data_IF_426859545341
#
_entry.id   IF_426859545341
#
_cell.length_a   1.000
_cell.length_b   1.000
_cell.length_c   1.000
_cell.angle_alpha   90.00
_cell.angle_beta   90.00
_cell.angle_gamma   90.00
#
_symmetry.space_group_name_H-M   'P 1'
#
loop_
_entity.id
_entity.type
_entity.pdbx_description
1 polymer ?
#
# COMPACT_ATOMS: atom_id res chain seq x y z
N UNK A 1 25.94 5.41 9.96
CA UNK A 1 25.71 4.80 8.62
C UNK A 1 24.03 5.49 8.40
N UNK A 2 23.49 7.01 8.86
CA UNK A 2 22.43 7.48 8.55
C UNK A 2 22.45 8.31 7.35
N UNK A 3 23.66 8.73 7.03
CA UNK A 3 23.77 9.93 5.56
C UNK A 3 23.80 9.34 4.69
N UNK A 4 24.53 7.90 4.48
CA UNK A 4 24.39 7.61 3.18
C UNK A 4 23.26 6.87 2.85
N UNK A 5 22.47 6.25 3.68
CA UNK A 5 20.73 5.60 3.25
C UNK A 5 20.33 6.64 2.90
N UNK A 6 20.29 8.08 3.37
CA UNK A 6 19.48 8.97 3.13
C UNK A 6 19.86 9.67 1.87
N UNK A 7 20.89 9.69 1.12
CA UNK A 7 21.26 9.57 0.19
C UNK A 7 20.77 9.17 -1.09
N UNK A 8 20.85 7.59 -0.93
CA UNK A 8 20.42 6.84 -1.78
C UNK A 8 18.97 7.13 -1.75
N UNK A 9 18.24 6.98 -0.84
CA UNK A 9 16.72 7.09 -1.55
C UNK A 9 16.50 8.47 -1.72
N UNK A 10 16.38 9.63 -2.07
CA UNK A 10 16.52 10.75 -2.60
C UNK A 10 17.07 10.48 -3.71
N UNK A 11 18.14 10.11 -4.32
CA UNK A 11 18.48 9.71 -5.88
C UNK A 11 17.49 8.24 -6.40
N UNK A 12 16.95 7.58 -5.85
CA UNK A 12 16.43 6.60 -5.80
C UNK A 12 14.67 7.47 -6.52
N UNK A 13 14.22 8.45 -5.44
CA UNK A 13 13.27 9.66 -5.73
C UNK A 13 14.02 10.17 -7.07
N UNK A 14 14.34 10.52 -7.31
CA UNK A 14 14.96 11.74 -8.63
C UNK A 14 14.69 10.67 -9.63
N UNK A 15 15.24 9.47 -9.68
CA UNK A 15 15.13 8.61 -10.55
C UNK A 15 14.13 7.88 -11.13
N UNK A 16 13.00 7.74 -10.38
CA UNK A 16 11.66 7.15 -10.86
C UNK A 16 10.70 8.50 -10.94
N UNK A 17 11.35 9.82 -10.41
CA UNK A 17 9.93 11.14 -11.60
C UNK A 17 10.88 11.38 -12.61
N UNK A 18 12.25 11.23 -12.87
CA UNK A 18 12.94 10.88 -13.88
C UNK A 18 12.22 10.00 -15.07
N UNK A 19 12.19 8.81 -14.72
CA UNK A 19 11.50 7.60 -15.24
C UNK A 19 10.12 8.04 -15.72
N UNK A 20 9.37 8.53 -14.82
CA UNK A 20 8.09 8.42 -14.69
C UNK A 20 7.22 10.33 -15.80
N UNK A 21 8.84 10.85 -15.92
CA UNK A 21 8.39 12.21 -16.80
C UNK A 21 8.70 11.42 -18.15
N UNK A 22 8.91 10.30 -18.12
CA UNK A 22 9.01 9.34 -19.62
C UNK A 22 7.89 8.57 -19.88
N UNK A 23 7.14 8.09 -18.72
CA UNK A 23 6.49 6.79 -18.97
C UNK A 23 5.22 7.13 -17.50
N UNK A 24 4.71 8.01 -17.96
CA UNK A 24 3.83 8.61 -16.87
C UNK A 24 2.51 7.80 -16.31
N UNK A 25 2.30 6.61 -17.51
CA UNK A 25 1.34 5.48 -16.98
C UNK A 25 1.72 4.52 -16.90
N UNK A 26 2.84 4.36 -16.61
CA UNK A 26 4.05 3.20 -15.39
C UNK A 26 3.93 2.87 -14.15
N UNK A 27 2.61 1.66 -13.72
CA UNK A 27 2.00 1.76 -12.77
C UNK A 27 3.13 1.56 -11.69
N UNK A 28 3.96 0.31 -11.77
CA UNK A 28 4.76 0.07 -11.21
C UNK A 28 5.95 0.94 -10.44
N UNK A 29 5.96 1.80 -11.54
CA UNK A 29 6.89 3.09 -11.31
C UNK A 29 6.26 4.20 -10.38
N UNK A 30 5.35 4.21 -10.66
CA UNK A 30 4.32 4.89 -9.42
C UNK A 30 4.11 4.67 -8.13
N UNK A 31 4.53 3.23 -7.74
CA UNK A 31 4.57 2.10 -6.79
C UNK A 31 5.89 2.49 -5.94
N UNK A 32 6.90 2.25 -6.68
CA UNK A 32 8.66 2.53 -6.43
C UNK A 32 8.94 4.28 -6.18
N UNK A 33 8.23 4.82 -6.66
CA UNK A 33 8.24 6.11 -6.07
C UNK A 33 8.01 6.43 -5.28
N UNK A 34 6.28 6.27 -4.78
CA UNK A 34 5.81 5.83 -3.59
C UNK A 34 6.40 5.45 -2.45
N UNK A 35 7.30 4.03 -2.57
CA UNK A 35 8.11 3.34 -1.99
C UNK A 35 9.50 4.36 -1.26
N UNK A 36 9.99 4.82 -2.20
CA UNK A 36 11.20 5.74 -2.06
C UNK A 36 10.72 6.90 -1.10
N UNK A 37 9.93 7.71 -1.00
CA UNK A 37 9.12 8.76 -0.63
C UNK A 37 8.56 8.33 0.50
N UNK A 38 8.10 7.32 1.00
CA UNK A 38 7.62 6.82 2.41
C UNK A 38 9.00 6.01 3.13
N UNK A 39 9.96 5.89 2.42
CA UNK A 39 11.29 5.61 3.47
C UNK A 39 12.23 6.69 3.57
N UNK A 40 11.88 8.05 2.60
CA UNK A 40 12.57 9.27 2.93
C UNK A 40 11.96 10.05 4.08
N UNK A 41 10.69 9.19 4.68
CA UNK A 41 9.81 10.06 5.52
C UNK A 41 8.78 10.89 5.37
N UNK A 42 8.05 10.91 3.90
CA UNK A 42 7.05 11.44 3.52
C UNK A 42 6.13 10.76 2.94
N UNK A 43 5.41 9.79 4.17
CA UNK A 43 4.81 9.02 3.84
C UNK A 43 3.40 9.28 3.33
N UNK A 44 2.92 10.98 3.40
CA UNK A 44 1.58 11.16 2.57
C UNK A 44 2.09 11.46 0.98
N UNK A 45 2.90 12.12 0.79
CA UNK A 45 3.54 11.98 -1.15
C UNK A 45 3.37 10.79 -1.41
N UNK A 46 4.10 10.24 -0.28
CA UNK A 46 4.32 8.20 -0.76
C UNK A 46 3.15 7.59 -1.11
N UNK A 47 1.91 7.72 -0.58
CA UNK A 47 0.65 6.80 -0.67
C UNK A 47 -0.02 7.71 -1.91
N UNK A 48 0.43 9.00 -2.05
CA UNK A 48 -0.65 9.61 -2.92
C UNK A 48 0.20 9.23 -4.54
N UNK A 49 1.45 8.83 -4.48
CA UNK A 49 2.13 8.04 -5.71
C UNK A 49 1.74 7.23 -5.97
N UNK A 50 1.37 5.80 -4.70
CA UNK A 50 0.78 4.67 -5.02
C UNK A 50 -0.22 4.38 -5.11
N UNK A 51 -1.49 5.40 -5.14
CA UNK A 51 -2.77 5.56 -5.05
C UNK A 51 -2.99 5.89 -7.18
N UNK A 52 -2.15 6.33 -7.40
CA UNK A 52 -1.84 7.04 -9.03
C UNK A 52 -1.49 5.86 -9.31
N UNK A 53 -0.82 4.92 -8.75
CA UNK A 53 -0.35 3.38 -9.49
C UNK A 53 -1.26 2.68 -9.51
N UNK A 54 -2.23 2.39 -8.62
CA UNK A 54 -4.04 1.37 -8.07
C UNK A 54 -4.60 2.35 -9.27
N UNK A 55 -4.57 3.22 -9.67
CA UNK A 55 -5.76 4.03 -10.44
C UNK A 55 -4.84 3.81 -11.98
N UNK A 56 -3.74 3.95 -12.52
CA UNK A 56 -3.75 3.43 -13.92
C UNK A 56 -3.56 1.51 -13.96
N UNK A 57 -3.42 1.15 -12.69
CA UNK A 57 -3.42 -0.73 -12.91
C UNK A 57 -4.71 -0.89 -12.20
N UNK A 58 -5.53 -0.86 -12.10
CA UNK A 58 -6.70 -1.13 -10.94
C UNK A 58 -6.92 -2.93 -11.08
N UNK A 59 -6.20 -3.37 -12.12
CA UNK A 59 -6.09 -5.22 -12.16
C UNK A 59 -4.68 -5.46 -11.45
N UNK A 60 -4.19 -4.93 -10.80
CA UNK A 60 -2.92 -5.06 -10.17
C UNK A 60 -3.22 -5.55 -8.77
N UNK A 61 -3.26 -6.66 -8.55
CA UNK A 61 -3.29 -7.41 -7.00
C UNK A 61 -2.17 -6.37 -6.11
N UNK A 62 -1.08 -7.04 -6.44
CA UNK A 62 0.10 -6.64 -5.60
C UNK A 62 0.07 -5.09 -5.51
N UNK A 63 -0.68 -4.16 -5.91
CA UNK A 63 -0.74 -2.22 -5.99
C UNK A 63 -1.39 -2.49 -4.61
N UNK A 64 -2.68 -2.94 -4.16
CA UNK A 64 -3.91 -2.77 -2.94
C UNK A 64 -2.84 -3.71 -2.17
N UNK A 65 -2.44 -4.84 -2.19
CA UNK A 65 -1.78 -5.88 -0.93
C UNK A 65 -1.10 -4.57 -0.35
N UNK A 66 -0.01 -4.02 -0.94
CA UNK A 66 0.96 -3.27 -0.47
C UNK A 66 0.37 -2.50 0.37
N UNK A 67 -0.84 -1.51 -0.37
CA UNK A 67 -1.49 -0.27 0.35
C UNK A 67 -1.96 -1.05 1.99
N UNK A 68 -2.59 -2.12 1.75
CA UNK A 68 -3.10 -3.20 2.64
C UNK A 68 -2.57 -3.33 3.82
N UNK A 69 -1.10 -3.76 3.50
CA UNK A 69 -0.02 -4.17 4.44
C UNK A 69 0.54 -2.99 5.18
N UNK A 70 1.21 -2.19 4.47
CA UNK A 70 1.22 -1.02 4.75
C UNK A 70 0.27 -0.34 5.91
N UNK A 71 -0.67 -0.07 5.60
CA UNK A 71 -2.34 0.65 7.22
C UNK A 71 -1.81 -0.21 8.07
N UNK A 72 -2.01 -1.89 7.81
CA UNK A 72 -1.96 -2.89 8.75
C UNK A 72 -0.96 -3.05 9.78
N UNK A 73 0.50 -2.40 9.06
CA UNK A 73 1.61 -2.31 10.28
C UNK A 73 1.93 -0.79 10.61
N UNK A 74 1.42 0.64 10.49
CA UNK A 74 1.06 1.23 10.64
C UNK A 74 0.24 1.33 12.28
N UNK A 75 -1.10 0.75 11.95
CA UNK A 75 -1.92 0.43 12.65
C UNK A 75 -1.71 -0.23 14.39
N UNK A 76 -0.55 -1.60 13.90
CA UNK A 76 0.18 -1.60 14.70
C UNK A 76 1.62 -1.29 15.45
N UNK A 77 2.17 -0.14 14.89
CA UNK A 77 2.95 0.52 15.21
C UNK A 77 2.70 1.95 16.07
N UNK A 78 1.11 2.35 15.93
CA UNK A 78 0.39 3.65 16.68
C UNK A 78 0.14 3.31 17.89
N UNK A 79 0.11 3.86 18.65
CA UNK A 79 -0.45 3.52 19.80
C UNK A 79 -2.11 3.96 20.25
N UNK A 80 -2.19 5.21 19.32
CA UNK A 80 -3.16 5.90 19.22
C UNK A 80 -4.46 5.18 18.90
N UNK A 81 -5.10 4.84 19.87
CA UNK A 81 -6.51 4.21 19.27
C UNK A 81 -7.41 4.57 18.29
N UNK A 82 -7.69 6.23 18.22
CA UNK A 82 -8.03 6.90 16.67
C UNK A 82 -7.15 6.45 15.39
N UNK A 83 -5.98 6.94 15.58
CA UNK A 83 -5.21 6.52 14.26
C UNK A 83 -5.50 5.32 14.01
N UNK A 84 -5.20 4.27 15.00
CA UNK A 84 -5.11 3.19 14.83
C UNK A 84 -6.31 2.24 13.82
N UNK A 85 -7.41 2.67 14.72
CA UNK A 85 -8.89 2.93 13.66
C UNK A 85 -8.66 3.22 12.69
N UNK A 86 -8.14 4.45 12.23
CA UNK A 86 -8.08 5.22 10.94
C UNK A 86 -7.17 4.35 9.70
N UNK A 87 -6.05 3.56 10.03
CA UNK A 87 -5.63 2.71 9.45
C UNK A 87 -6.41 1.45 9.14
N UNK A 88 -6.77 1.35 9.87
CA UNK A 88 -7.84 -0.22 10.08
C UNK A 88 -8.75 0.12 8.73
N UNK A 89 -9.42 0.97 9.01
CA UNK A 89 -10.46 1.77 8.28
C UNK A 89 -9.87 1.96 6.63
N UNK A 90 -8.69 2.70 6.46
CA UNK A 90 -7.98 2.24 4.86
C UNK A 90 -7.75 1.16 4.92
N UNK A 91 -7.12 0.19 5.37
CA UNK A 91 -6.95 -1.23 5.06
C UNK A 91 -7.87 -2.01 4.36
N UNK A 92 -9.08 -1.81 5.20
CA UNK A 92 -10.77 -1.78 4.88
C UNK A 92 -11.04 -1.49 3.70
N UNK A 93 -10.58 -0.38 3.28
CA UNK A 93 -11.02 0.42 1.86
C UNK A 93 -10.57 -0.01 0.76
N UNK A 94 -8.90 -0.24 1.11
CA UNK A 94 -8.66 -0.81 -0.16
C UNK A 94 -8.49 -2.51 -0.34
N UNK A 95 -8.74 -2.96 0.27
CA UNK A 95 -9.35 -4.59 0.30
C UNK A 95 -10.55 -4.51 -0.06
N UNK A 96 -12.00 -3.58 -0.21
CA UNK A 96 -13.21 -3.46 -0.60
C UNK A 96 -12.99 -2.66 -2.22
N UNK A 97 -11.80 -2.15 -2.51
CA UNK A 97 -11.68 -1.31 -3.76
C UNK A 97 -10.57 -2.50 -4.48
N UNK A 98 -10.10 -3.30 -3.91
CA UNK A 98 -9.35 -4.57 -4.84
C UNK A 98 -10.71 -5.24 -5.50
N UNK A 99 -11.79 -5.37 -4.86
CA UNK A 99 -12.78 -6.24 -5.64
C UNK A 99 -13.38 -5.65 -7.12
N UNK A 100 -12.88 -4.82 -7.57
CA UNK A 100 -12.52 -4.72 -9.11
C UNK A 100 -11.76 -5.75 -9.87
N UNK A 101 -11.20 -6.76 -9.21
CA UNK A 101 -10.09 -7.61 -9.34
C UNK A 101 -11.36 -8.68 -10.65
N UNK A 102 -10.64 -9.47 -11.34
CA UNK A 102 -11.50 -10.39 -11.80
C UNK A 102 -11.92 -11.25 -10.85
N UNK A 103 -11.39 -11.88 -9.50
CA UNK A 103 -11.71 -12.39 -8.64
C UNK A 103 -11.75 -11.73 -7.37
N UNK A 104 -12.16 -11.99 -6.21
CA UNK A 104 -11.92 -11.46 -4.88
C UNK A 104 -10.42 -11.98 -4.34
N UNK A 105 -10.29 -11.28 -3.13
CA UNK A 105 -9.15 -12.06 -2.73
C UNK A 105 -8.77 -13.10 -2.14
N UNK A 106 -8.55 -14.22 -2.38
CA UNK A 106 -8.81 -15.32 -1.39
C UNK A 106 -7.47 -15.82 -0.17
N UNK A 107 -7.48 -16.66 0.28
CA UNK A 107 -6.23 -16.77 2.03
C UNK A 107 -5.07 -17.28 0.87
N UNK A 108 -5.44 -17.64 0.22
CA UNK A 108 -3.86 -18.26 -0.61
C UNK A 108 -3.25 -16.77 -1.49
N UNK A 109 -3.60 -15.99 -1.94
CA UNK A 109 -3.32 -14.71 -2.84
C UNK A 109 -2.18 -13.63 -2.02
N UNK A 110 -1.28 -14.17 -1.06
CA UNK A 110 -0.67 -13.31 0.18
C UNK A 110 0.26 -13.86 0.62
N UNK A 111 1.47 -14.42 -0.14
CA UNK A 111 2.22 -14.71 0.18
C UNK A 111 3.75 -13.49 -0.59
N UNK A 112 3.55 -12.97 -1.05
CA UNK A 112 4.42 -11.58 -1.95
C UNK A 112 3.62 -9.99 -1.47
N UNK A 113 4.30 -9.25 -1.28
CA UNK A 113 3.65 -7.86 -1.68
C UNK A 113 5.23 -6.81 -2.00
N UNK A 114 4.69 -5.68 -2.67
CA UNK A 114 5.63 -4.97 -3.44
C UNK A 114 6.08 -5.23 -4.66
N UNK A 115 5.27 -6.23 -5.81
CA UNK A 115 5.35 -7.05 -7.26
C UNK A 115 6.07 -7.91 -6.98
N UNK A 116 5.77 -8.92 -5.82
CA UNK A 116 6.41 -10.24 -5.87
C UNK A 116 7.70 -10.35 -4.97
N UNK A 117 8.42 -9.00 -4.90
CA UNK A 117 9.75 -8.75 -4.39
C UNK A 117 9.93 -9.19 -2.65
N UNK A 118 8.84 -8.65 -2.00
CA UNK A 118 9.18 -9.04 -0.61
C UNK A 118 8.29 -10.42 -0.02
N UNK A 119 8.61 -11.30 0.72
CA UNK A 119 7.98 -11.92 1.14
C UNK A 119 6.91 -11.44 2.55
N UNK A 120 5.82 -11.81 2.19
CA UNK A 120 4.96 -11.72 3.79
C UNK A 120 5.27 -12.71 4.61
N UNK A 121 5.50 -11.47 6.12
CA UNK A 121 5.22 -11.90 6.89
C UNK A 121 4.07 -12.85 8.08
N UNK A 122 4.08 -13.82 8.70
CA UNK A 122 3.47 -14.47 9.42
C UNK A 122 2.17 -13.74 10.10
N UNK A 123 2.78 -12.96 10.48
CA UNK A 123 2.24 -11.51 11.21
C UNK A 123 1.17 -11.18 10.14
N UNK A 124 1.90 -10.46 9.26
CA UNK A 124 0.82 -9.77 8.41
C UNK A 124 -0.07 -10.34 8.06
N UNK A 125 0.49 -11.86 7.43
CA UNK A 125 -0.16 -12.86 6.49
C UNK A 125 -1.69 -13.03 7.53
N UNK A 126 -1.43 -13.28 8.95
CA UNK A 126 -2.57 -13.77 9.23
C UNK A 126 -3.49 -12.38 9.65
N UNK A 127 -3.09 -11.14 10.01
CA UNK A 127 -4.18 -9.96 9.42
C UNK A 127 -4.65 -9.74 8.57
N UNK A 128 -4.44 -10.22 7.43
CA UNK A 128 -4.68 -10.05 5.65
C UNK A 128 -6.27 -10.87 5.89
N UNK A 129 -5.89 -11.95 6.50
CA UNK A 129 -6.81 -13.37 6.61
C UNK A 129 -7.70 -13.00 7.72
N UNK A 130 -7.79 -12.37 8.91
CA UNK A 130 -8.54 -11.64 9.70
C UNK A 130 -9.53 -10.45 8.75
N UNK A 131 -9.07 -9.47 7.71
CA UNK A 131 -9.63 -8.39 7.00
C UNK A 131 -10.31 -9.19 6.21
N UNK A 132 -10.37 -10.34 5.96
CA UNK A 132 -10.73 -10.65 4.32
C UNK A 132 -12.15 -11.52 5.15
N UNK A 133 -12.02 -12.11 6.16
CA UNK A 133 -12.85 -13.14 7.18
C UNK A 133 -14.29 -11.41 7.74
N UNK A 134 -13.53 -10.25 8.14
CA UNK A 134 -14.36 -9.54 8.47
C UNK A 134 -14.75 -8.81 7.02
N UNK A 135 -14.72 -8.73 6.07
CA UNK A 135 -14.74 -7.99 5.24
C UNK A 135 -16.29 -8.61 4.57
N UNK A 136 -16.49 -10.03 4.43
CA UNK A 136 -17.43 -10.95 3.94
C UNK A 136 -18.65 -10.79 4.44
N UNK A 137 -18.23 -10.25 5.87
CA UNK A 137 -19.63 -9.96 6.78
C UNK A 137 -19.98 -8.56 6.40
N UNK A 138 -19.27 -7.77 5.64
CA UNK A 138 -19.72 -6.23 5.40
C UNK A 138 -19.39 -5.86 4.36
N UNK A 139 -20.17 -6.11 3.86
CA UNK A 139 -20.17 -4.91 1.73
C UNK A 139 -20.12 -3.65 2.42
N UNK A 140 -18.90 -3.06 2.03
CA UNK A 140 -19.06 -1.42 2.33
C UNK A 140 -18.89 -0.98 1.09
N UNK A 141 -19.00 0.40 0.87
CA UNK A 141 -18.76 1.41 -0.34
C UNK A 141 -18.71 2.60 0.20
N UNK A 142 -18.06 2.73 1.77
CA UNK A 142 -17.30 3.90 2.13
C UNK A 142 -16.35 4.94 1.76
N UNK A 143 -16.57 5.96 1.22
CA UNK A 143 -15.31 6.96 0.88
C UNK A 143 -14.24 6.52 2.07
N UNK A 144 -12.49 6.94 1.41
CA UNK A 144 -11.47 6.87 2.04
C UNK A 144 -11.82 8.24 3.73
N UNK A 145 -11.52 7.74 4.87
CA UNK A 145 -11.39 8.96 5.88
C UNK A 145 -10.17 9.75 5.27
N UNK A 146 -10.10 10.66 5.47
CA UNK A 146 -9.20 11.98 5.06
C UNK A 146 -8.13 11.72 6.21
N UNK A 147 -6.88 11.58 6.01
CA UNK A 147 -5.88 11.64 6.83
C UNK A 147 -5.89 13.02 7.91
N UNK A 148 -6.15 13.16 8.75
CA UNK A 148 -6.20 13.98 9.73
C UNK A 148 -4.49 14.77 10.35
#
# INVERSE_FOLDING_TARGET
KGEASGSFIEKSIEAYQAALARAPTWAEGWFYLGKSKMLAGRPKEGLEDMERGVRLSPYNRDLYLYLIVHCLREADRTLLSERKREYRERARFWMGRASVLKRPFTREDYDFIGLGVEKLNQKDREKIKRLIDEDEEIKFKSPLPPFK
#
